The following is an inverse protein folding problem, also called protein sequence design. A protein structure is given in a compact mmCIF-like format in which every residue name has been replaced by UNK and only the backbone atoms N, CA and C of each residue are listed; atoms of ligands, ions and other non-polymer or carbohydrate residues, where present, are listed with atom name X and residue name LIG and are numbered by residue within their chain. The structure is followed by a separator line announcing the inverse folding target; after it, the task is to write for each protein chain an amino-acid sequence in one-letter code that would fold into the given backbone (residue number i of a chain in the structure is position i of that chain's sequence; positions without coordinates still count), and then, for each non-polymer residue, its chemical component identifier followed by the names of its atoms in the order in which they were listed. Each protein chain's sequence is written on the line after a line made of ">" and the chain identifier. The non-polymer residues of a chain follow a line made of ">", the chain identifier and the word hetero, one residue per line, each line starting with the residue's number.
data_IF_856385880535
#
_entry.id   IF_856385880535
#
_cell.length_a   1.000
_cell.length_b   1.000
_cell.length_c   1.000
_cell.angle_alpha   90.00
_cell.angle_beta   90.00
_cell.angle_gamma   90.00
#
_symmetry.space_group_name_H-M   'P 1'
#
loop_
_entity.id
_entity.type
_entity.pdbx_description
1 polymer ?
#
# COMPACT_ATOMS: atom_id res chain seq x y z
N UNK A 1 8.99 -6.18 -7.28
CA UNK A 1 10.30 -5.92 -6.48
C UNK A 1 9.71 -5.47 -5.10
N UNK A 2 9.59 -5.73 -4.39
CA UNK A 2 9.24 -5.95 -2.61
C UNK A 2 10.14 -4.70 -2.25
N UNK A 3 9.85 -3.22 -1.98
CA UNK A 3 11.27 -2.35 -1.17
C UNK A 3 10.76 -2.78 0.44
N UNK A 4 11.05 -3.57 0.91
CA UNK A 4 11.20 -3.81 2.33
C UNK A 4 12.00 -2.66 3.54
N UNK A 5 12.35 -1.84 2.85
CA UNK A 5 12.91 -0.76 3.71
C UNK A 5 12.02 -0.11 3.97
N UNK A 6 10.75 0.05 3.25
CA UNK A 6 10.07 1.00 3.55
C UNK A 6 8.76 0.56 4.03
N UNK A 7 8.54 -0.47 4.40
CA UNK A 7 7.27 -1.15 5.34
C UNK A 7 7.41 -1.04 6.77
N UNK A 8 8.44 -0.02 7.42
CA UNK A 8 8.72 -0.08 8.96
C UNK A 8 7.85 1.24 9.53
N UNK A 9 8.28 0.99 10.75
CA UNK A 9 7.34 2.74 10.88
C UNK A 9 7.84 3.82 10.53
N UNK A 10 7.09 5.01 10.43
CA UNK A 10 7.27 5.89 9.89
C UNK A 10 7.42 6.53 8.16
N UNK A 11 6.83 5.12 8.05
CA UNK A 11 6.67 5.08 6.04
C UNK A 11 5.17 4.97 5.79
N UNK A 12 4.83 5.40 4.50
CA UNK A 12 3.53 5.23 4.19
C UNK A 12 3.65 3.67 3.61
N UNK A 13 2.25 3.10 3.41
CA UNK A 13 2.24 1.03 3.06
C UNK A 13 0.98 2.02 2.04
N UNK A 14 1.48 1.81 0.91
CA UNK A 14 0.37 2.25 -0.27
C UNK A 14 0.32 1.38 -1.06
N UNK A 15 0.89 0.58 -1.50
CA UNK A 15 1.47 -0.78 -2.22
C UNK A 15 2.23 -0.19 -3.38
N UNK A 16 2.40 -1.31 -4.31
CA UNK A 16 3.39 -0.53 -5.38
C UNK A 16 3.19 -0.26 -6.56
N UNK A 17 1.41 -0.24 -6.91
CA UNK A 17 0.68 -0.15 -7.97
C UNK A 17 0.14 0.51 -8.38
N UNK A 18 -0.47 0.40 -9.48
CA UNK A 18 -1.58 1.56 -10.25
C UNK A 18 -2.96 1.85 -9.37
N UNK A 19 -3.25 1.34 -8.27
CA UNK A 19 -4.19 0.50 -7.41
C UNK A 19 -5.44 1.63 -7.95
N UNK A 20 -5.51 2.85 -7.83
CA UNK A 20 -6.37 4.27 -8.03
C UNK A 20 -7.02 3.63 -9.06
N UNK A 21 -5.92 3.61 -10.24
CA UNK A 21 -6.40 3.42 -12.22
C UNK A 21 -7.55 2.22 -12.13
N UNK A 22 -7.23 0.86 -11.20
CA UNK A 22 -7.81 0.31 -11.10
C UNK A 22 -9.17 0.13 -11.11
N UNK A 23 -8.96 1.03 -9.70
CA UNK A 23 -11.00 1.02 -9.17
C UNK A 23 -11.08 1.70 -9.71
N UNK A 24 -10.82 2.83 -10.31
CA UNK A 24 -11.43 4.35 -11.09
C UNK A 24 -11.93 3.46 -12.32
N UNK A 25 -11.73 2.41 -12.91
CA UNK A 25 -11.95 1.08 -14.24
C UNK A 25 -12.96 0.08 -13.52
N UNK A 26 -13.63 0.51 -12.39
CA UNK A 26 -14.53 -0.30 -11.38
C UNK A 26 -13.74 -1.87 -11.35
N UNK A 27 -12.21 -1.80 -11.05
CA UNK A 27 -12.11 -3.13 -11.26
C UNK A 27 -11.49 -3.27 -9.36
N UNK A 28 -12.16 -4.43 -8.73
CA UNK A 28 -11.27 -4.61 -7.69
C UNK A 28 -9.06 -4.63 -7.33
N UNK A 29 -9.09 -4.15 -6.62
CA UNK A 29 -7.51 -3.67 -6.28
C UNK A 29 -7.46 -4.53 -4.88
N UNK A 30 -6.46 -5.82 -4.80
CA UNK A 30 -6.07 -6.42 -3.91
C UNK A 30 -4.78 -6.00 -3.35
N UNK A 31 -4.30 -5.12 -1.99
CA UNK A 31 -3.07 -5.30 -1.33
C UNK A 31 -2.85 -6.24 -0.71
N UNK A 32 -1.12 -6.68 -1.52
CA UNK A 32 -0.66 -7.90 -0.18
C UNK A 32 0.13 -7.63 0.71
N UNK A 33 -0.22 -8.05 1.46
CA UNK A 33 0.87 -7.27 3.06
C UNK A 33 1.63 -8.28 3.57
N UNK A 34 2.99 -8.49 3.04
CA UNK A 34 4.12 -9.07 2.91
C UNK A 34 4.86 -8.98 4.55
N UNK A 35 3.85 -7.77 5.24
CA UNK A 35 4.34 -7.14 6.76
C UNK A 35 5.33 -7.76 7.41
N UNK A 36 6.77 -7.34 7.73
CA UNK A 36 7.63 -8.33 8.34
C UNK A 36 7.37 -7.93 9.66
N UNK A 37 7.63 -9.05 10.76
CA UNK A 37 7.16 -9.02 11.71
C UNK A 37 8.05 -9.61 13.09
N UNK A 38 7.95 -9.47 14.21
CA UNK A 38 8.90 -9.80 15.57
C UNK A 38 8.99 -11.38 14.78
N UNK A 39 8.07 -12.43 14.33
CA UNK A 39 8.22 -13.42 14.48
C UNK A 39 8.91 -14.26 13.51
N UNK A 40 9.80 -13.26 12.98
CA UNK A 40 10.30 -13.99 11.67
C UNK A 40 12.09 -14.36 11.97
N UNK A 41 12.83 -15.05 11.57
CA UNK A 41 14.43 -15.54 12.02
C UNK A 41 15.04 -14.41 12.30
N UNK A 42 16.24 -14.14 12.78
CA UNK A 42 17.14 -13.18 12.87
C UNK A 42 18.14 -12.27 12.06
N UNK A 43 17.99 -13.38 10.74
CA UNK A 43 18.16 -13.41 9.86
C UNK A 43 17.56 -12.37 8.54
N UNK A 44 15.86 -12.61 8.70
CA UNK A 44 15.25 -11.95 8.06
C UNK A 44 14.58 -10.49 8.66
N UNK A 45 14.80 -10.13 9.99
CA UNK A 45 14.51 -8.96 10.90
C UNK A 45 14.86 -8.18 10.51
N UNK A 46 14.51 -6.70 8.98
CA UNK A 46 15.25 -5.73 8.93
C UNK A 46 14.06 -5.24 8.25
N UNK A 47 13.76 -4.07 8.50
CA UNK A 47 12.20 -3.13 8.56
C UNK A 47 11.14 -3.59 9.27
N UNK A 48 11.08 -4.30 10.17
CA UNK A 48 9.82 -5.28 11.07
C UNK A 48 9.48 -4.37 11.77
N UNK A 49 8.28 -4.91 12.32
CA UNK A 49 7.57 -4.39 13.60
C UNK A 49 8.03 -5.03 15.01
N UNK A 50 8.34 -4.49 15.87
CA UNK A 50 9.33 -5.08 16.59
C UNK A 50 8.47 -5.47 18.03
N UNK A 51 7.50 -4.84 18.22
CA UNK A 51 6.67 -4.86 19.76
C UNK A 51 5.31 -4.77 18.99
N UNK A 52 4.24 -5.16 20.27
CA UNK A 52 2.98 -4.92 20.04
C UNK A 52 2.34 -3.72 19.91
N UNK A 53 2.67 -2.63 20.05
CA UNK A 53 2.73 -1.29 19.68
C UNK A 53 3.30 -0.85 17.99
N UNK A 54 4.21 -1.34 17.89
CA UNK A 54 4.29 -1.42 16.13
C UNK A 54 3.57 -1.82 15.08
N UNK A 55 3.39 -3.34 15.57
CA UNK A 55 2.42 -4.23 15.09
C UNK A 55 1.02 -3.67 14.76
N UNK A 56 0.19 -3.18 15.88
CA UNK A 56 -0.69 -3.16 16.08
C UNK A 56 -0.90 -1.40 14.83
N UNK A 57 0.09 -0.59 15.47
CA UNK A 57 0.30 0.40 14.51
C UNK A 57 0.24 0.05 12.60
N UNK A 58 1.21 -0.42 12.58
CA UNK A 58 1.88 -0.67 11.30
C UNK A 58 0.36 -1.67 10.50
N UNK A 59 -0.24 -2.67 11.20
CA UNK A 59 -1.09 -3.28 10.82
C UNK A 59 -2.30 -2.56 10.07
N UNK A 60 -2.35 -1.48 11.18
CA UNK A 60 -3.69 -0.74 11.29
C UNK A 60 -3.35 0.68 10.07
N UNK A 61 -2.61 0.81 10.18
CA UNK A 61 -1.84 2.21 9.78
C UNK A 61 -2.62 1.22 7.66
N UNK A 62 -1.84 -0.39 7.41
CA UNK A 62 -2.13 -0.65 6.07
C UNK A 62 -3.35 -0.96 5.26
N UNK A 63 -4.31 -1.68 6.44
CA UNK A 63 -5.79 -1.48 6.48
C UNK A 63 -6.12 0.01 6.46
N UNK A 64 -5.78 0.83 6.84
CA UNK A 64 -6.54 2.24 6.85
C UNK A 64 -5.93 2.52 5.60
N UNK A 65 -4.61 2.36 4.82
CA UNK A 65 -4.34 3.25 3.48
C UNK A 65 -5.32 2.05 2.78
N UNK A 66 -6.14 0.90 2.54
CA UNK A 66 -6.46 0.18 1.87
C UNK A 66 -7.82 0.83 1.19
N UNK A 67 -8.74 1.14 3.10
CA UNK A 67 -9.65 1.21 2.66
C UNK A 67 -9.98 2.51 2.16
N UNK A 68 -9.36 3.22 2.53
CA UNK A 68 -9.50 4.57 2.00
C UNK A 68 -9.59 5.25 0.60
N UNK A 69 -8.96 4.03 -0.07
CA UNK A 69 -8.79 3.81 -1.19
C UNK A 69 -10.03 2.83 -2.04
N UNK A 70 -10.49 2.29 -1.14
CA UNK A 70 -11.70 1.58 -1.89
C UNK A 70 -10.81 0.33 -2.14
N UNK A 71 -9.33 -0.24 -1.58
CA UNK A 71 -8.74 -1.29 -1.43
C UNK A 71 -8.84 -2.48 -0.87
N UNK A 72 -8.94 -3.72 -1.51
CA UNK A 72 -9.26 -4.73 -0.52
C UNK A 72 -7.53 -5.16 -0.34
N UNK A 73 -7.51 -6.31 0.24
CA UNK A 73 -6.32 -6.50 1.57
C UNK A 73 -6.05 -7.85 2.04
N UNK A 74 -4.88 -8.32 1.80
CA UNK A 74 -5.02 -10.01 2.61
C UNK A 74 -3.28 -10.00 3.12
N UNK A 75 -3.10 -10.63 4.22
CA UNK A 75 -1.78 -10.84 4.61
C UNK A 75 -1.22 -12.22 4.13
N UNK A 76 -0.28 -11.80 3.46
CA UNK A 76 0.50 -12.69 2.60
C UNK A 76 1.51 -12.95 3.55
N UNK A 77 1.91 -14.49 3.78
CA UNK A 77 3.08 -14.88 4.54
C UNK A 77 4.12 -15.72 3.41
N UNK A 78 5.26 -15.50 2.66
CA UNK A 78 5.93 -15.67 1.86
C UNK A 78 6.92 -16.92 2.06
N UNK A 79 7.80 -16.82 3.16
CA UNK A 79 8.39 -17.77 3.84
C UNK A 79 8.42 -18.20 4.91
N UNK A 80 7.20 -18.99 5.18
CA UNK A 80 6.68 -19.81 6.28
C UNK A 80 8.11 -20.36 7.26
N UNK A 81 8.56 -20.32 8.46
CA UNK A 81 7.35 -19.72 9.03
C UNK A 81 6.84 -18.75 9.57
N UNK A 82 5.69 -18.28 9.48
CA UNK A 82 4.76 -17.74 9.73
C UNK A 82 4.82 -16.13 9.92
N UNK A 83 5.11 -15.11 9.37
CA UNK A 83 4.94 -13.44 9.79
C UNK A 83 3.93 -13.43 11.07
N UNK A 84 2.71 -14.34 10.77
CA UNK A 84 1.77 -13.45 11.37
C UNK A 84 1.33 -14.58 12.42
N UNK A 85 2.58 -15.61 12.98
CA UNK A 85 1.98 -16.64 14.13
C UNK A 85 2.04 -15.91 15.03
N UNK A 86 2.09 -15.00 15.75
CA UNK A 86 2.22 -14.26 16.97
C UNK A 86 0.75 -14.11 17.44
N UNK A 87 0.12 -14.69 18.74
CA UNK A 87 -1.12 -13.98 19.36
C UNK A 87 -1.68 -12.91 19.28
N UNK A 88 -0.91 -11.76 19.66
CA UNK A 88 -0.62 -10.26 19.10
C UNK A 88 -1.19 -10.36 17.65
N UNK A 89 -0.30 -10.42 17.16
CA UNK A 89 -1.18 -10.32 15.45
C UNK A 89 -2.13 -11.00 14.67
N UNK A 90 -2.53 -11.97 15.35
CA UNK A 90 -4.02 -13.04 14.81
C UNK A 90 -5.08 -12.14 15.54
N UNK A 91 -4.56 -11.57 17.27
CA UNK A 91 -5.88 -10.44 17.41
C UNK A 91 -5.50 -9.38 16.59
N UNK A 92 -5.21 -8.80 16.12
CA UNK A 92 -5.00 -7.29 15.43
C UNK A 92 -5.89 -7.87 13.96
N UNK A 93 -5.31 -9.11 13.44
CA UNK A 93 -5.91 -9.46 12.46
C UNK A 93 -7.17 -9.77 11.97
N UNK A 94 -7.57 -10.33 13.37
CA UNK A 94 -9.18 -10.65 13.65
C UNK A 94 -9.96 -9.74 13.54
N UNK A 95 -9.50 -8.43 14.39
CA UNK A 95 -10.42 -7.23 14.61
C UNK A 95 -10.06 -6.78 12.77
N UNK A 96 -9.34 -6.19 12.28
CA UNK A 96 -9.03 -5.64 11.42
C UNK A 96 -10.01 -6.16 10.18
N UNK A 97 -10.08 -7.77 10.25
CA UNK A 97 -11.14 -8.48 9.32
C UNK A 97 -12.47 -7.97 9.51
N UNK A 98 -13.03 -7.70 10.41
CA UNK A 98 -14.45 -7.32 11.03
C UNK A 98 -14.84 -5.63 10.40
N UNK A 99 -13.64 -5.21 10.36
CA UNK A 99 -13.82 -3.26 10.18
C UNK A 99 -13.72 -3.23 8.76
N UNK A 100 -12.65 -4.46 7.98
CA UNK A 100 -12.58 -4.35 6.47
C UNK A 100 -14.32 -4.92 6.12
N UNK A 101 -14.80 -5.63 6.48
CA UNK A 101 -15.93 -6.41 6.16
C UNK A 101 -17.11 -4.93 6.01
N UNK A 102 -16.99 -4.32 7.41
CA UNK A 102 -18.19 -3.45 7.77
C UNK A 102 -17.59 -1.96 7.03
N UNK A 103 -16.17 -1.88 6.10
CA UNK A 103 -15.81 -0.73 5.24
C UNK A 103 -16.50 -0.88 3.65
N UNK A 104 -16.85 -2.28 3.74
CA UNK A 104 -16.93 -2.44 2.60
C UNK A 104 -18.86 -1.86 1.92
N UNK A 105 -19.06 -1.27 3.25
CA UNK A 105 -20.47 -0.15 3.00
C UNK A 105 -20.51 0.81 3.30
N UNK A 106 -19.32 1.44 3.60
CA UNK A 106 -19.06 2.79 4.63
C UNK A 106 -19.21 3.54 2.41
N UNK A 107 -19.94 4.76 2.57
CA UNK A 107 -19.78 5.99 1.59
C UNK A 107 -18.08 5.60 1.38
N UNK A 108 -18.20 5.75 -0.20
CA UNK A 108 -16.72 6.61 -0.44
C UNK A 108 -17.31 7.72 -1.50
N UNK A 109 -16.60 8.76 -0.69
CA UNK A 109 -16.15 10.26 -1.24
C UNK A 109 -14.59 10.25 -1.36
N UNK A 110 -15.02 10.84 -2.91
CA UNK A 110 -13.45 11.33 -3.24
C UNK A 110 -12.94 12.66 -2.60
N UNK A 111 -12.34 12.84 -1.60
CA UNK A 111 -11.52 14.33 -0.85
C UNK A 111 -10.56 14.90 -2.45
N UNK A 112 -11.03 15.75 -1.78
CA UNK A 112 -9.60 16.85 -3.30
C UNK A 112 -8.15 16.47 -2.73
N UNK A 113 -7.55 16.11 -3.59
CA UNK A 113 -6.18 15.85 -3.36
C UNK A 113 -5.24 15.95 -4.29
N UNK A 114 -3.98 15.51 -3.93
CA UNK A 114 -2.68 15.46 -4.79
C UNK A 114 -2.71 14.51 -5.97
N UNK A 115 -3.07 14.45 -7.29
CA UNK A 115 -2.42 13.60 -8.35
C UNK A 115 -1.45 12.98 -8.88
N UNK A 116 -0.82 11.84 -8.44
CA UNK A 116 0.93 11.25 -9.26
C UNK A 116 0.01 10.94 -10.01
N UNK A 117 0.85 11.27 -11.20
CA UNK A 117 0.72 10.56 -12.37
C UNK A 117 1.38 9.69 -12.96
N UNK A 118 0.92 8.67 -13.35
CA UNK A 118 3.00 7.69 -14.29
C UNK A 118 2.04 7.59 -15.45
N UNK A 119 3.25 7.91 -16.41
CA UNK A 119 3.22 7.59 -18.10
C UNK A 119 3.87 5.83 -17.82
N UNK A 120 3.58 4.35 -17.84
CA UNK A 120 3.66 3.49 -18.43
C UNK A 120 4.31 2.87 -19.32
N UNK A 121 3.73 3.88 -20.28
CA UNK A 121 4.58 3.82 -22.13
C UNK A 121 6.20 3.81 -22.21
N UNK A 122 6.42 5.04 -21.14
CA UNK A 122 7.50 5.52 -21.05
C UNK A 122 8.94 4.66 -20.38
N UNK A 123 8.18 3.78 -19.47
CA UNK A 123 9.25 2.55 -19.11
C UNK A 123 9.35 1.08 -20.14
N UNK A 124 8.76 1.66 -21.12
CA UNK A 124 8.74 -0.12 -22.27
C UNK A 124 9.92 1.15 -22.94
N UNK A 125 10.47 2.40 -22.52
CA UNK A 125 11.40 2.98 -23.39
C UNK A 125 12.89 2.93 -22.67
N UNK A 126 12.88 2.37 -21.44
CA UNK A 126 13.84 2.51 -20.33
C UNK A 126 14.78 1.64 -20.88
N UNK A 127 16.44 1.47 -20.40
CA UNK A 127 17.17 0.22 -20.08
C UNK A 127 16.75 -0.32 -18.83
N UNK A 128 16.03 -1.71 -19.57
CA UNK A 128 15.65 -1.96 -17.34
C UNK A 128 17.06 -2.60 -16.73
N UNK A 129 17.70 -2.10 -17.14
CA UNK A 129 19.48 -2.56 -15.89
C UNK A 129 19.53 -1.24 -14.86
N UNK A 130 18.67 -0.18 -15.33
CA UNK A 130 18.94 1.28 -14.62
C UNK A 130 17.17 1.33 -13.75
N UNK A 131 16.17 1.11 -14.23
CA UNK A 131 15.05 1.19 -13.62
C UNK A 131 14.56 2.80 -13.08
N UNK A 132 14.95 3.45 -13.18
CA UNK A 132 15.36 5.06 -12.93
C UNK A 132 14.00 5.65 -12.40
N UNK A 133 12.98 5.64 -13.20
CA UNK A 133 11.77 5.59 -13.51
C UNK A 133 10.89 5.04 -12.44
N UNK A 134 10.73 3.42 -12.14
CA UNK A 134 10.48 2.76 -11.28
C UNK A 134 11.11 3.13 -10.10
N UNK A 135 12.09 3.34 -9.59
CA UNK A 135 12.46 3.66 -8.61
C UNK A 135 12.22 5.20 -7.72
N UNK A 136 12.34 6.14 -8.65
CA UNK A 136 11.72 7.76 -8.39
C UNK A 136 10.25 7.31 -8.26
N UNK A 137 9.23 6.73 -8.91
CA UNK A 137 7.52 6.20 -8.48
C UNK A 137 7.80 5.93 -6.90
N UNK A 138 8.32 4.70 -6.62
CA UNK A 138 8.45 4.13 -5.63
C UNK A 138 9.05 5.32 -4.44
N UNK A 139 10.02 5.72 -4.68
CA UNK A 139 10.61 6.58 -3.62
C UNK A 139 9.06 8.00 -3.35
N UNK A 140 9.04 8.43 -4.61
CA UNK A 140 8.48 9.61 -4.71
C UNK A 140 7.08 9.34 -3.22
N UNK A 141 6.35 8.21 -3.63
CA UNK A 141 5.46 7.99 -3.06
C UNK A 141 5.11 7.10 -1.41
N UNK A 142 6.73 6.33 -1.25
CA UNK A 142 6.59 6.45 0.05
C UNK A 142 7.64 7.34 0.81
N UNK A 143 8.56 8.56 0.86
CA UNK A 143 8.83 9.28 1.31
C UNK A 143 8.79 10.61 0.98
N UNK A 144 8.10 10.87 -0.19
CA UNK A 144 7.60 12.21 -0.26
C UNK A 144 6.54 12.10 -0.03
N UNK A 145 5.47 11.69 -1.10
CA UNK A 145 3.85 11.87 -0.95
C UNK A 145 3.17 11.52 0.32
N UNK A 146 3.70 10.29 0.57
CA UNK A 146 3.32 9.73 1.50
C UNK A 146 3.38 10.59 3.02
N UNK A 147 4.41 11.38 3.13
CA UNK A 147 4.95 12.19 4.62
C UNK A 147 4.68 13.41 4.51
N UNK A 148 3.90 14.33 2.99
CA UNK A 148 3.50 15.97 2.93
C UNK A 148 2.28 16.20 3.59
N UNK A 149 1.56 14.88 4.34
CA UNK A 149 0.20 15.32 5.16
C UNK A 149 -1.04 15.77 4.28
N UNK A 150 -0.95 15.28 2.67
CA UNK A 150 -1.93 15.80 1.90
C UNK A 150 -2.23 13.93 0.92
N UNK A 151 -3.58 14.10 1.34
CA UNK A 151 -4.29 12.65 0.65
C UNK A 151 -3.47 12.78 -1.10
N UNK A 152 -3.18 11.72 -1.31
CA UNK A 152 -3.16 11.48 -2.67
C UNK A 152 -3.42 10.16 -3.65
N UNK A 153 -3.44 10.30 -4.93
CA UNK A 153 -3.86 9.15 -5.82
C UNK A 153 -2.88 8.95 -6.52
N UNK A 154 -2.96 8.02 -7.25
CA UNK A 154 -1.76 7.73 -8.24
C UNK A 154 -2.69 6.89 -9.27
N UNK A 155 -2.10 7.67 -10.53
CA UNK A 155 -3.41 7.46 -11.66
C UNK A 155 -2.51 6.96 -12.74
N UNK A 156 -2.77 6.75 -13.84
CA UNK A 156 -2.44 6.35 -15.01
C UNK A 156 -1.95 7.93 -15.74
N UNK A 157 -1.20 8.18 -16.96
CA UNK A 157 -1.91 9.21 -17.97
C UNK A 157 -2.82 9.14 -18.53
N UNK A 158 -3.33 8.04 -19.02
CA UNK A 158 -4.71 7.53 -19.86
C UNK A 158 -5.72 8.32 -18.99
N UNK A 159 -5.40 8.25 -17.86
CA UNK A 159 -6.57 8.55 -17.07
C UNK A 159 -6.96 10.17 -16.76
N UNK A 160 -6.35 10.21 -17.16
CA UNK A 160 -6.58 12.08 -17.12
C UNK A 160 -7.45 12.54 -18.49
N UNK A 161 -7.76 11.66 -19.23
CA UNK A 161 -8.99 11.64 -20.18
C UNK A 161 -9.98 11.37 -19.99
N UNK A 162 -10.52 11.01 -18.91
CA UNK A 162 -11.73 10.16 -18.54
C UNK A 162 -12.74 11.09 -17.99
N UNK A 163 -13.94 10.94 -18.31
CA UNK A 163 -15.25 12.13 -17.34
C UNK A 163 -15.16 12.05 -16.48
N UNK A 164 -14.63 10.57 -15.70
CA UNK A 164 -15.30 10.39 -14.37
C UNK A 164 -13.69 10.31 -13.51
N UNK A 165 -12.49 11.21 -14.14
CA UNK A 165 -11.81 11.46 -13.28
C UNK A 165 -11.73 12.56 -12.15
N UNK A 166 -11.25 12.17 -11.27
CA UNK A 166 -11.43 12.75 -9.51
C UNK A 166 -11.28 14.03 -9.57
N UNK A 167 -12.06 15.35 -9.35
CA UNK A 167 -11.57 16.15 -9.24
C UNK A 167 -10.37 16.90 -7.89
N UNK A 168 -9.34 17.45 -8.42
CA UNK A 168 -8.23 17.49 -8.06
C UNK A 168 -7.50 18.97 -7.36
#
# INVERSE_FOLDING_TARGET
>A
PHDYLYRGMGFGYEGEGIGDSVVLRGKMMFMEEDQRTRSLSEGEKWNYLKDDDEIQAGLWRNLGASVSRGYNTYPMDVCGPSFFADETIQNVLARRSNVHEESARWPHEDVPCAVMVIDDTSVLEEDLTVQYQYLAVIHQRLHGLSRCGVPFRVHLFEDLERDDFPDC
#
